data_IF_375952824494
#
_entry.id   IF_375952824494
#
_cell.length_a   1.000
_cell.length_b   1.000
_cell.length_c   1.000
_cell.angle_alpha   90.00
_cell.angle_beta   90.00
_cell.angle_gamma   90.00
#
_symmetry.space_group_name_H-M   'P 1'
#
loop_
_entity.id
_entity.type
_entity.pdbx_description
1 polymer ?
#
# COMPACT_ATOMS: atom_id res chain seq x y z
N UNK A 1 10.06 -1.95 -9.23
CA UNK A 1 10.46 -1.86 -10.48
C UNK A 1 10.51 -0.69 -11.23
N UNK A 2 9.76 0.18 -11.29
CA UNK A 2 9.89 2.16 -12.05
C UNK A 2 11.11 2.47 -11.67
N UNK A 3 11.43 2.48 -10.33
CA UNK A 3 11.76 3.64 -9.62
C UNK A 3 13.56 3.01 -10.24
N UNK A 4 14.04 1.78 -10.33
CA UNK A 4 15.14 1.68 -10.96
C UNK A 4 15.34 2.13 -12.28
N UNK A 5 14.24 2.16 -13.09
CA UNK A 5 14.72 2.24 -14.28
C UNK A 5 14.50 4.01 -13.90
N UNK A 6 13.88 4.99 -13.74
CA UNK A 6 13.87 6.01 -13.37
C UNK A 6 14.79 7.05 -13.68
N UNK A 7 15.75 5.94 -11.98
CA UNK A 7 16.87 6.19 -11.40
C UNK A 7 18.30 6.29 -13.02
N UNK A 8 17.94 5.28 -13.38
CA UNK A 8 18.87 5.57 -14.51
C UNK A 8 19.04 6.58 -16.32
N UNK A 9 17.83 6.62 -15.85
CA UNK A 9 17.47 7.90 -17.03
C UNK A 9 18.07 9.29 -16.28
N UNK A 10 17.53 9.79 -14.61
CA UNK A 10 18.44 10.40 -14.42
C UNK A 10 19.63 10.59 -14.39
N UNK A 11 20.19 9.70 -14.00
CA UNK A 11 21.80 9.28 -14.02
C UNK A 11 22.10 9.97 -15.31
N UNK A 12 21.66 9.20 -16.44
CA UNK A 12 22.06 9.53 -18.09
C UNK A 12 22.00 11.12 -18.25
N UNK A 13 21.08 11.50 -17.31
CA UNK A 13 20.80 12.62 -18.24
C UNK A 13 21.63 13.50 -17.80
N UNK A 14 22.24 13.10 -16.15
CA UNK A 14 23.32 14.28 -15.11
C UNK A 14 24.30 13.97 -16.00
N UNK A 15 24.65 12.30 -16.56
CA UNK A 15 26.13 12.46 -17.12
C UNK A 15 26.16 13.97 -18.28
N UNK A 16 24.96 13.70 -19.48
CA UNK A 16 25.00 14.54 -20.43
C UNK A 16 25.17 15.73 -20.23
N UNK A 17 24.51 16.63 -19.12
CA UNK A 17 24.37 17.63 -18.33
C UNK A 17 25.95 17.96 -17.95
N UNK A 18 26.94 17.14 -17.46
CA UNK A 18 28.11 17.30 -17.30
C UNK A 18 29.07 16.83 -18.12
N UNK A 19 28.85 16.78 -19.34
CA UNK A 19 29.82 16.54 -20.43
C UNK A 19 30.25 14.88 -20.55
N UNK A 20 29.78 14.50 -20.00
CA UNK A 20 29.98 12.68 -20.26
C UNK A 20 28.84 12.15 -20.91
N UNK A 21 29.42 11.07 -21.82
CA UNK A 21 28.34 10.80 -22.94
C UNK A 21 28.01 9.47 -22.15
N UNK A 22 27.15 8.80 -22.75
CA UNK A 22 26.27 7.81 -22.42
C UNK A 22 25.80 6.83 -23.43
N UNK A 23 25.92 5.94 -24.42
CA UNK A 23 24.72 5.72 -25.41
C UNK A 23 23.85 4.90 -24.25
N UNK A 24 22.52 4.52 -25.27
CA UNK A 24 21.08 4.01 -25.04
C UNK A 24 21.45 2.63 -24.47
N UNK A 25 22.54 1.91 -25.09
CA UNK A 25 22.92 0.34 -25.30
C UNK A 25 23.40 0.53 -23.60
N UNK A 26 24.54 1.61 -23.35
CA UNK A 26 25.12 0.71 -22.17
C UNK A 26 23.91 1.47 -20.79
N UNK A 27 22.64 2.12 -20.83
CA UNK A 27 21.83 2.34 -20.03
C UNK A 27 20.89 1.49 -19.56
N UNK A 28 20.24 0.57 -20.95
CA UNK A 28 19.87 -0.88 -21.10
C UNK A 28 20.35 -1.50 -20.35
N UNK A 29 21.96 -1.59 -20.48
CA UNK A 29 22.65 -2.71 -20.01
C UNK A 29 22.93 -2.53 -18.46
N UNK A 30 22.67 -1.55 -18.02
CA UNK A 30 23.23 -1.06 -16.28
C UNK A 30 22.15 -1.40 -15.97
N UNK A 31 20.60 -0.73 -16.16
CA UNK A 31 19.22 -1.19 -15.99
C UNK A 31 18.73 -3.05 -15.97
N UNK A 32 19.49 -3.44 -16.29
CA UNK A 32 19.45 -4.51 -16.60
C UNK A 32 20.17 -5.55 -15.40
N UNK A 33 21.43 -5.53 -15.24
CA UNK A 33 22.46 -5.12 -14.51
C UNK A 33 21.62 -5.02 -12.95
N UNK A 34 21.14 -3.71 -12.66
CA UNK A 34 21.09 -3.71 -11.60
C UNK A 34 19.86 -3.82 -10.92
N UNK A 35 18.65 -4.33 -11.86
CA UNK A 35 17.60 -5.27 -11.46
C UNK A 35 17.92 -6.62 -11.09
N UNK A 36 19.31 -7.23 -12.08
CA UNK A 36 19.40 -8.80 -11.83
C UNK A 36 20.16 -8.25 -10.87
N UNK A 37 21.12 -7.48 -10.09
CA UNK A 37 21.26 -7.49 -8.34
C UNK A 37 20.46 -7.56 -7.82
N UNK A 38 19.91 -6.29 -7.72
CA UNK A 38 18.37 -6.22 -6.95
C UNK A 38 17.70 -7.57 -6.39
N UNK A 39 17.02 -8.15 -7.18
CA UNK A 39 16.51 -9.26 -6.99
C UNK A 39 17.13 -10.41 -6.35
N UNK A 40 18.56 -10.64 -6.50
CA UNK A 40 19.69 -11.45 -6.28
C UNK A 40 20.10 -10.91 -4.80
N UNK A 41 20.01 -9.98 -4.60
CA UNK A 41 20.64 -9.19 -3.25
C UNK A 41 19.29 -9.21 -1.95
N UNK A 42 18.12 -9.07 -2.92
CA UNK A 42 17.23 -8.19 -1.31
C UNK A 42 16.38 -9.81 -1.53
N UNK A 43 15.86 -10.59 -2.40
CA UNK A 43 15.26 -11.37 -2.71
C UNK A 43 16.10 -12.77 -2.55
N UNK A 44 16.47 -13.15 -1.47
CA UNK A 44 16.72 -14.56 -1.71
C UNK A 44 16.12 -15.36 -2.02
N UNK A 45 15.24 -15.56 -2.34
CA UNK A 45 14.17 -16.56 -2.81
C UNK A 45 14.12 -16.24 -4.27
N UNK A 46 14.56 -15.40 -5.05
CA UNK A 46 14.90 -15.12 -6.41
C UNK A 46 16.49 -15.66 -7.03
N UNK A 47 16.53 -17.11 -6.76
CA UNK A 47 17.92 -17.21 -7.09
C UNK A 47 18.05 -17.92 -8.68
N UNK A 48 16.92 -18.30 -9.21
CA UNK A 48 16.78 -18.69 -10.32
C UNK A 48 16.79 -17.34 -11.31
N UNK A 49 16.74 -15.94 -11.18
CA UNK A 49 16.44 -15.15 -12.02
C UNK A 49 17.42 -14.91 -13.07
N UNK A 50 17.03 -14.70 -14.44
CA UNK A 50 17.80 -14.81 -15.49
C UNK A 50 18.32 -13.80 -15.90
N UNK A 51 19.63 -13.87 -16.78
CA UNK A 51 20.24 -12.35 -16.71
C UNK A 51 20.18 -11.87 -17.93
N UNK A 52 19.49 -12.30 -18.94
CA UNK A 52 18.37 -11.42 -20.13
C UNK A 52 17.31 -10.59 -19.67
N UNK A 53 17.50 -9.13 -19.94
CA UNK A 53 15.80 -8.25 -19.59
C UNK A 53 14.65 -8.89 -20.62
N UNK A 54 14.22 -9.67 -21.58
CA UNK A 54 13.09 -10.44 -21.74
C UNK A 54 13.03 -11.33 -20.99
N UNK A 55 13.92 -12.35 -20.66
CA UNK A 55 14.12 -13.20 -19.74
C UNK A 55 13.42 -13.00 -18.22
N UNK A 56 14.02 -11.73 -17.30
CA UNK A 56 13.92 -11.01 -16.58
C UNK A 56 12.46 -10.69 -16.61
N UNK A 57 11.77 -10.04 -17.70
CA UNK A 57 10.54 -9.22 -17.67
C UNK A 57 9.16 -10.82 -17.18
N UNK A 58 9.79 -11.81 -18.08
CA UNK A 58 8.66 -12.72 -18.33
C UNK A 58 8.95 -13.84 -17.00
N UNK A 59 9.94 -13.80 -16.02
CA UNK A 59 10.39 -14.45 -15.09
C UNK A 59 9.34 -13.66 -14.00
N UNK A 60 9.90 -12.33 -13.95
CA UNK A 60 8.68 -11.24 -12.57
C UNK A 60 7.54 -11.55 -13.11
N UNK A 61 6.48 -11.25 -14.19
CA UNK A 61 5.32 -11.46 -14.61
C UNK A 61 4.61 -12.83 -14.29
N UNK A 62 5.54 -13.59 -14.14
CA UNK A 62 5.00 -15.56 -13.75
C UNK A 62 5.46 -15.42 -12.45
N UNK A 63 6.14 -14.57 -11.20
CA UNK A 63 6.42 -14.69 -9.90
C UNK A 63 5.35 -14.42 -8.96
N UNK A 64 5.24 -15.63 -8.41
CA UNK A 64 4.37 -15.21 -7.15
C UNK A 64 4.96 -15.55 -5.91
N UNK A 65 5.16 -14.36 -5.51
CA UNK A 65 5.98 -14.56 -4.17
C UNK A 65 5.14 -15.12 -3.13
N UNK A 66 5.69 -16.57 -2.45
CA UNK A 66 4.95 -16.40 -1.18
C UNK A 66 4.87 -15.83 0.17
N UNK A 67 3.83 -15.41 0.19
CA UNK A 67 4.04 -14.18 1.39
C UNK A 67 3.56 -14.67 2.81
N UNK A 68 4.20 -14.49 3.60
CA UNK A 68 3.82 -15.42 4.78
C UNK A 68 3.52 -14.26 5.64
N UNK A 69 2.45 -13.80 6.15
CA UNK A 69 1.69 -13.21 7.52
C UNK A 69 1.41 -14.06 8.38
N UNK A 70 1.52 -13.28 9.50
CA UNK A 70 0.74 -13.67 10.93
C UNK A 70 -0.58 -12.61 11.00
N UNK A 71 -1.95 -13.51 10.58
CA UNK A 71 -2.98 -12.64 10.48
C UNK A 71 -2.96 -12.08 12.00
N UNK A 72 -2.82 -11.07 12.73
CA UNK A 72 -3.17 -10.85 13.94
C UNK A 72 -4.69 -10.30 13.80
N UNK A 73 -5.48 -11.16 14.22
CA UNK A 73 -6.95 -11.20 14.15
C UNK A 73 -7.14 -10.51 15.74
N UNK A 74 -7.20 -9.52 16.05
CA UNK A 74 -8.31 -8.89 17.27
C UNK A 74 -9.71 -9.30 17.22
N UNK A 75 -10.14 -10.23 17.51
CA UNK A 75 -11.34 -11.12 18.01
C UNK A 75 -11.98 -10.42 18.80
N UNK A 76 -13.21 -9.75 18.96
CA UNK A 76 -13.92 -9.39 20.42
C UNK A 76 -14.52 -10.65 20.61
N UNK A 77 -14.89 -10.84 22.22
CA UNK A 77 -15.83 -12.01 22.57
C UNK A 77 -16.77 -12.30 22.08
N UNK A 78 -17.27 -13.35 22.12
CA UNK A 78 -19.14 -13.73 21.80
C UNK A 78 -19.30 -13.01 22.26
N UNK A 79 -20.55 -12.28 21.28
CA UNK A 79 -21.64 -11.52 21.60
C UNK A 79 -21.11 -9.63 21.33
N UNK A 80 -19.74 -9.66 21.14
CA UNK A 80 -19.44 -8.40 21.29
C UNK A 80 -19.40 -8.18 19.69
N UNK A 81 -19.08 -6.63 19.41
CA UNK A 81 -18.82 -6.08 18.14
C UNK A 81 -17.73 -5.15 18.17
N UNK A 82 -16.52 -6.08 17.36
CA UNK A 82 -15.62 -4.89 17.17
C UNK A 82 -16.27 -4.03 15.74
N UNK A 83 -15.79 -2.80 16.73
CA UNK A 83 -15.61 -1.30 15.85
C UNK A 83 -14.43 -1.02 15.72
N UNK A 84 -14.61 -0.56 14.16
CA UNK A 84 -12.82 -0.19 13.75
C UNK A 84 -12.89 1.31 13.15
N UNK A 85 -12.49 2.29 13.57
CA UNK A 85 -12.87 3.99 13.02
C UNK A 85 -11.84 4.13 12.31
N UNK A 86 -11.98 4.99 11.77
CA UNK A 86 -10.91 6.25 10.42
C UNK A 86 -11.51 7.48 10.03
N UNK A 87 -10.93 8.85 10.74
CA UNK A 87 -10.68 10.08 10.09
C UNK A 87 -9.63 10.27 8.88
N UNK A 88 -10.29 11.19 7.70
CA UNK A 88 -9.03 11.23 7.09
C UNK A 88 -9.49 12.84 6.46
N UNK A 89 -8.77 13.82 6.67
CA UNK A 89 -8.82 15.31 6.37
C UNK A 89 -7.77 15.39 5.20
N UNK A 90 -7.96 16.74 4.31
CA UNK A 90 -7.47 17.05 3.11
C UNK A 90 -6.70 18.35 3.50
N UNK A 91 -5.87 18.79 4.73
CA UNK A 91 -5.94 20.67 5.42
C UNK A 91 -5.85 19.86 7.06
N UNK A 92 -5.88 20.92 7.64
CA UNK A 92 -6.06 21.12 9.01
C UNK A 92 -6.63 22.42 9.55
N UNK A 93 -8.41 22.81 9.50
CA UNK A 93 -8.60 22.07 8.14
C UNK A 93 -8.57 22.22 6.89
N UNK A 94 -9.51 21.20 6.02
CA UNK A 94 -10.50 21.42 5.05
C UNK A 94 -11.01 19.87 4.69
N UNK A 95 -11.44 19.49 3.31
CA UNK A 95 -12.14 18.40 3.01
C UNK A 95 -11.84 17.20 3.92
N UNK A 96 -13.07 16.85 4.10
CA UNK A 96 -12.75 15.53 5.39
C UNK A 96 -13.39 14.83 5.11
N UNK A 97 -13.57 13.24 5.30
CA UNK A 97 -14.31 11.64 5.55
C UNK A 97 -13.74 11.42 6.54
N UNK A 98 -15.09 10.43 7.33
CA UNK A 98 -14.60 10.01 8.11
C UNK A 98 -15.63 8.10 7.57
N UNK A 99 -15.37 7.03 8.03
CA UNK A 99 -15.37 5.57 8.48
C UNK A 99 -15.15 4.99 9.13
N UNK A 100 -16.16 3.87 9.64
CA UNK A 100 -15.91 2.73 10.40
C UNK A 100 -16.47 1.30 10.00
N UNK A 101 -16.24 0.64 10.40
CA UNK A 101 -16.96 -0.74 10.13
C UNK A 101 -16.66 -1.88 11.15
N UNK A 102 -17.71 -2.52 11.69
CA UNK A 102 -18.08 -3.61 12.58
C UNK A 102 -17.96 -5.11 12.05
N UNK A 103 -17.20 -5.55 13.19
CA UNK A 103 -16.71 -7.54 13.12
C UNK A 103 -17.47 -8.23 14.25
N UNK A 104 -18.07 -8.88 13.80
CA UNK A 104 -18.59 -9.94 14.59
C UNK A 104 -17.46 -10.64 15.73
N UNK A 105 -17.59 -11.71 16.28
CA UNK A 105 -16.61 -12.08 17.05
C UNK A 105 -16.20 -13.53 16.03
N UNK A 106 -16.48 -13.78 15.04
CA UNK A 106 -15.67 -14.87 14.24
C UNK A 106 -14.65 -13.84 13.55
N UNK A 107 -14.58 -12.64 13.51
CA UNK A 107 -13.76 -12.16 12.64
C UNK A 107 -14.50 -11.15 11.30
N UNK A 108 -15.70 -11.87 10.58
CA UNK A 108 -16.83 -11.46 9.63
C UNK A 108 -16.97 -9.96 9.82
N UNK A 109 -16.83 -9.51 8.82
CA UNK A 109 -17.72 -7.84 8.10
C UNK A 109 -19.16 -7.64 8.33
N UNK A 110 -19.66 -7.27 9.27
CA UNK A 110 -21.15 -7.01 9.53
C UNK A 110 -21.65 -5.90 8.73
N UNK A 111 -21.34 -4.90 8.91
CA UNK A 111 -21.43 -3.02 8.77
C UNK A 111 -20.39 -2.74 8.40
N UNK A 112 -19.83 -1.54 7.24
CA UNK A 112 -19.28 -0.75 7.28
C UNK A 112 -20.26 0.52 6.70
N UNK A 113 -20.10 1.51 7.21
CA UNK A 113 -19.76 3.31 6.67
C UNK A 113 -19.10 4.42 6.28
N UNK A 114 -19.00 4.61 5.73
CA UNK A 114 -18.20 6.63 5.41
C UNK A 114 -18.82 6.89 4.74
N UNK A 115 -18.72 8.46 5.13
CA UNK A 115 -18.97 9.66 3.93
C UNK A 115 -17.99 10.96 3.99
N UNK A 116 -18.28 11.87 3.68
CA UNK A 116 -17.62 13.11 3.17
C UNK A 116 -18.02 13.68 4.47
N UNK A 117 -17.26 14.50 4.94
CA UNK A 117 -17.45 15.73 5.83
C UNK A 117 -16.91 16.89 5.15
N UNK A 118 -18.12 17.85 4.71
CA UNK A 118 -17.21 19.55 3.73
C UNK A 118 -16.42 20.22 4.13
N UNK A 119 -15.89 20.17 5.38
CA UNK A 119 -14.94 20.71 5.62
C UNK A 119 -14.52 20.53 7.82
N UNK A 120 -13.22 19.67 7.80
CA UNK A 120 -12.72 19.92 9.28
C UNK A 120 -11.57 19.47 9.39
N UNK A 121 -10.92 18.79 10.44
CA UNK A 121 -9.82 19.16 10.91
C UNK A 121 -9.58 17.27 11.60
N UNK A 122 -8.26 16.87 11.49
CA UNK A 122 -8.36 15.44 11.55
C UNK A 122 -9.10 14.93 12.45
N UNK A 123 -8.96 15.88 13.82
CA UNK A 123 -9.53 15.13 15.09
C UNK A 123 -11.14 15.01 15.08
N UNK A 124 -11.07 15.91 14.08
CA UNK A 124 -13.22 16.20 14.20
C UNK A 124 -13.50 14.74 13.05
N UNK A 125 -12.86 14.55 12.28
CA UNK A 125 -13.09 13.41 11.53
C UNK A 125 -13.30 12.00 12.01
N UNK A 126 -12.09 11.92 13.05
CA UNK A 126 -11.72 11.01 13.75
C UNK A 126 -13.03 10.63 14.67
N UNK A 127 -13.76 11.96 15.57
CA UNK A 127 -14.38 12.02 16.22
C UNK A 127 -15.59 11.88 16.03
N UNK A 128 -15.75 11.83 14.57
CA UNK A 128 -17.29 11.90 13.56
C UNK A 128 -17.56 10.32 13.29
N UNK A 129 -16.39 9.63 13.24
CA UNK A 129 -16.58 8.47 12.84
C UNK A 129 -16.69 7.36 14.28
N UNK A 130 -16.02 7.83 15.54
CA UNK A 130 -16.69 7.44 16.41
C UNK A 130 -17.75 7.41 16.90
N UNK A 131 -18.23 8.75 16.40
CA UNK A 131 -20.31 9.15 17.13
C UNK A 131 -20.79 8.49 16.08
N UNK A 132 -20.75 8.31 14.54
CA UNK A 132 -21.57 7.40 13.94
C UNK A 132 -21.44 6.01 14.05
N UNK A 133 -20.32 5.44 14.19
CA UNK A 133 -20.17 3.95 14.93
C UNK A 133 -21.24 4.08 15.82
N UNK A 134 -21.18 4.59 16.98
CA UNK A 134 -22.00 4.50 18.39
C UNK A 134 -23.55 4.64 18.17
N UNK A 135 -24.10 5.86 17.43
CA UNK A 135 -24.92 6.16 17.02
C UNK A 135 -26.02 4.93 15.98
N UNK A 136 -24.90 4.30 14.90
CA UNK A 136 -25.42 2.94 14.14
C UNK A 136 -25.71 1.76 15.42
N UNK A 137 -24.87 2.03 16.09
CA UNK A 137 -24.92 0.18 16.78
C UNK A 137 -25.52 0.56 18.12
N UNK A 138 -26.51 1.87 18.55
CA UNK A 138 -27.73 2.05 19.33
C UNK A 138 -28.83 2.03 18.68
N UNK A 139 -28.94 2.67 17.35
CA UNK A 139 -30.34 2.35 16.56
C UNK A 139 -30.33 1.02 16.18
N UNK A 140 -29.64 0.13 15.73
CA UNK A 140 -29.56 -1.02 14.87
C UNK A 140 -29.65 -2.19 16.17
N UNK A 141 -29.91 -2.04 17.82
CA UNK A 141 -29.97 -3.29 18.33
C UNK A 141 -28.80 -4.27 18.20
N UNK A 142 -27.54 -4.36 19.55
CA UNK A 142 -26.50 -5.26 19.35
C UNK A 142 -27.41 -6.52 19.89
N UNK A 143 -27.78 -7.15 19.38
CA UNK A 143 -28.65 -8.56 19.50
C UNK A 143 -27.62 -9.49 19.98
#
# INVERSE_FOLDING_TARGET
MPTIIIWSLWKRRNHLKHGKTTSFRSVVLKVNSDLWKFGRLVYPKMQDLPIRWSNIVTFLEKYKPKIYYLPICWKPSQGCLKCNTYGASRGNPGRSTYGFCLRNSKGDLVYAQGEEIQEGTNLEAEAIAIREALAHCATEGVN
#
